data_IF_872622427918
#
_entry.id   IF_872622427918
#
_cell.length_a   1.000
_cell.length_b   1.000
_cell.length_c   1.000
_cell.angle_alpha   90.00
_cell.angle_beta   90.00
_cell.angle_gamma   90.00
#
_symmetry.space_group_name_H-M   'P 1'
#
loop_
_entity.id
_entity.type
_entity.pdbx_description
1 polymer ?
#
# COMPACT_ATOMS: atom_id res chain seq x y z
N UNK A 1 20.32 -34.54 -0.30
CA UNK A 1 20.34 -32.68 -0.85
C UNK A 1 18.39 -32.68 -1.27
N UNK A 2 18.07 -31.92 -0.43
CA UNK A 2 16.51 -32.24 -0.16
C UNK A 2 15.74 -31.97 -1.87
N UNK A 3 14.55 -32.57 -2.61
CA UNK A 3 13.77 -31.94 -3.49
C UNK A 3 12.94 -30.97 -2.84
N UNK A 4 12.58 -31.34 -1.32
CA UNK A 4 11.59 -30.41 -0.71
C UNK A 4 12.38 -28.54 -0.81
N UNK A 5 13.79 -28.45 -1.22
CA UNK A 5 14.10 -27.13 -1.60
C UNK A 5 13.62 -26.58 -2.66
N UNK A 6 13.39 -27.51 -3.20
CA UNK A 6 13.06 -26.80 -5.02
C UNK A 6 12.03 -26.39 -5.01
N UNK A 7 11.11 -27.79 -4.30
CA UNK A 7 9.70 -27.44 -4.72
C UNK A 7 9.54 -26.16 -3.88
N UNK A 8 9.55 -25.33 -2.59
CA UNK A 8 9.34 -24.70 -1.99
C UNK A 8 9.99 -23.32 -2.77
N UNK A 9 10.46 -23.37 -3.47
CA UNK A 9 11.69 -22.22 -5.26
C UNK A 9 10.53 -22.07 -5.48
N UNK A 10 9.97 -23.44 -6.35
CA UNK A 10 8.95 -23.44 -7.60
C UNK A 10 7.74 -22.68 -7.10
N UNK A 11 7.23 -23.01 -6.25
CA UNK A 11 6.13 -22.87 -5.62
C UNK A 11 5.80 -20.86 -5.39
N UNK A 12 7.41 -20.47 -4.81
CA UNK A 12 7.28 -18.91 -4.71
C UNK A 12 7.61 -18.36 -6.04
N UNK A 13 8.64 -19.00 -6.68
CA UNK A 13 8.31 -18.63 -8.18
C UNK A 13 6.97 -18.60 -9.26
N UNK A 14 6.21 -19.40 -8.76
CA UNK A 14 4.89 -19.10 -9.67
C UNK A 14 4.03 -18.05 -8.79
N UNK A 15 4.47 -17.75 -7.61
CA UNK A 15 3.52 -17.29 -7.15
C UNK A 15 3.94 -15.67 -6.72
N UNK A 16 5.59 -15.48 -7.15
CA UNK A 16 6.04 -14.21 -7.98
C UNK A 16 5.56 -13.82 -9.09
N UNK A 17 5.12 -14.59 -10.15
CA UNK A 17 5.14 -14.06 -12.07
C UNK A 17 3.72 -13.98 -11.66
N UNK A 18 2.53 -14.26 -10.57
CA UNK A 18 1.34 -14.28 -10.88
C UNK A 18 1.38 -12.77 -10.43
N UNK A 19 2.03 -12.66 -8.76
CA UNK A 19 2.28 -11.22 -8.14
C UNK A 19 2.80 -10.46 -9.12
N UNK A 20 3.45 -10.19 -9.51
CA UNK A 20 4.26 -9.50 -10.89
C UNK A 20 3.52 -9.36 -12.20
N UNK A 21 2.15 -10.45 -12.47
CA UNK A 21 1.35 -9.87 -13.21
C UNK A 21 -0.14 -9.20 -13.26
N UNK A 22 -0.23 -9.28 -11.69
CA UNK A 22 -1.05 -8.85 -10.97
C UNK A 22 -0.78 -7.24 -10.97
N UNK A 23 0.09 -7.06 -10.25
CA UNK A 23 0.84 -5.50 -10.25
C UNK A 23 1.05 -4.83 -11.37
N UNK A 24 1.63 -5.72 -12.05
CA UNK A 24 1.47 -4.95 -13.94
C UNK A 24 0.02 -4.80 -14.06
N UNK A 25 -0.83 -5.41 -14.28
CA UNK A 25 -1.95 -4.85 -14.53
C UNK A 25 -3.14 -4.13 -14.02
N UNK A 26 -2.21 -3.55 -12.28
CA UNK A 26 -3.28 -2.77 -11.63
C UNK A 26 -2.04 -1.53 -12.33
N UNK A 27 -1.06 -1.69 -12.26
CA UNK A 27 -0.06 -0.30 -12.74
C UNK A 27 -0.64 0.26 -13.98
N UNK A 28 -1.37 -0.58 -15.16
CA UNK A 28 -1.41 -0.19 -16.32
C UNK A 28 -3.00 0.04 -16.53
N UNK A 29 -3.90 -0.40 -15.67
CA UNK A 29 -4.99 0.23 -15.39
C UNK A 29 -5.34 1.26 -14.51
N UNK A 30 -3.78 2.18 -13.69
CA UNK A 30 -3.72 3.15 -12.67
C UNK A 30 -2.96 4.19 -13.97
N UNK A 31 -2.61 4.00 -14.56
CA UNK A 31 -1.93 5.09 -15.26
C UNK A 31 -2.83 6.09 -16.26
N UNK A 32 -4.16 5.90 -17.13
CA UNK A 32 -5.46 5.98 -18.04
C UNK A 32 -5.88 7.21 -17.49
N UNK A 33 -6.62 7.60 -16.03
CA UNK A 33 -7.21 8.60 -16.36
C UNK A 33 -7.15 9.02 -14.74
N UNK A 34 -5.94 8.67 -13.88
CA UNK A 34 -7.24 8.81 -12.30
C UNK A 34 -6.90 9.84 -11.30
N UNK A 35 -7.51 10.53 -10.95
CA UNK A 35 -7.84 11.32 -9.53
C UNK A 35 -7.23 9.96 -8.62
N UNK A 36 -5.92 10.50 -7.86
CA UNK A 36 -5.35 8.79 -7.07
C UNK A 36 -6.32 9.94 -5.72
N UNK A 37 -6.00 8.35 -4.97
CA UNK A 37 -7.25 8.65 -3.75
C UNK A 37 -5.84 8.96 -2.87
N UNK A 38 -6.25 9.19 -1.85
CA UNK A 38 -5.98 9.86 -0.44
C UNK A 38 -4.61 9.15 0.05
N UNK A 39 -5.00 7.38 0.13
CA UNK A 39 -4.12 6.83 0.37
C UNK A 39 -2.51 6.86 -0.73
N UNK A 40 -3.28 6.92 -2.00
CA UNK A 40 -2.00 6.32 -3.38
C UNK A 40 -1.05 7.72 -3.32
N UNK A 41 -1.76 8.80 -2.97
CA UNK A 41 -1.22 10.57 -2.62
C UNK A 41 0.19 10.38 -2.08
N UNK A 42 -0.82 9.76 -0.29
CA UNK A 42 0.39 9.69 0.62
C UNK A 42 1.36 8.38 0.82
N UNK A 43 1.23 7.67 -0.26
CA UNK A 43 2.31 6.68 -0.35
C UNK A 43 3.30 7.23 -1.29
N UNK A 44 2.63 7.83 -2.36
CA UNK A 44 3.89 8.70 -3.21
C UNK A 44 4.90 9.81 -2.91
N UNK A 45 4.01 10.30 -1.91
CA UNK A 45 4.48 11.72 -1.29
C UNK A 45 5.48 11.29 -0.52
N UNK A 46 5.44 10.01 0.18
CA UNK A 46 6.33 9.97 1.31
C UNK A 46 7.19 8.44 1.09
N UNK A 47 7.08 8.08 0.41
CA UNK A 47 7.73 6.55 -0.22
C UNK A 47 7.01 5.74 0.68
N UNK A 48 6.84 5.18 0.32
CA UNK A 48 5.72 3.94 1.98
C UNK A 48 6.03 2.85 1.52
N UNK A 49 7.10 1.90 2.73
CA UNK A 49 7.80 0.70 1.82
C UNK A 49 5.85 -0.14 1.61
N UNK A 50 6.19 -1.58 1.20
CA UNK A 50 5.47 -2.47 0.87
C UNK A 50 4.31 -2.83 1.96
N UNK A 51 4.92 -3.23 3.16
CA UNK A 51 5.21 -3.77 4.55
C UNK A 51 4.00 -2.61 4.88
N UNK A 52 4.27 -1.40 4.93
CA UNK A 52 3.51 -0.21 5.50
C UNK A 52 2.56 0.33 4.95
N UNK A 53 2.50 0.33 3.34
CA UNK A 53 1.42 0.54 2.64
C UNK A 53 0.30 -0.56 2.92
N UNK A 54 0.65 -1.91 2.89
CA UNK A 54 -0.60 -3.00 3.60
C UNK A 54 -1.18 -2.39 5.12
N UNK A 55 -0.05 -2.31 5.79
CA UNK A 55 -0.67 -1.41 7.37
C UNK A 55 -2.17 -0.77 7.38
N UNK A 56 -1.38 0.74 6.06
CA UNK A 56 -2.46 1.58 5.81
C UNK A 56 -3.63 1.40 5.24
N UNK A 57 -3.68 0.29 4.37
CA UNK A 57 -4.72 -0.59 3.86
C UNK A 57 -5.85 -1.01 4.93
N UNK A 58 -5.06 -1.50 5.93
CA UNK A 58 -5.79 -2.19 7.16
C UNK A 58 -6.39 -1.02 7.50
N UNK A 59 -5.77 -0.14 8.45
CA UNK A 59 -5.97 1.03 9.35
C UNK A 59 -7.34 1.55 8.35
N UNK A 60 -7.11 1.93 6.96
CA UNK A 60 -8.10 2.60 6.38
C UNK A 60 -9.54 1.78 6.39
N UNK A 61 -9.13 0.36 6.33
CA UNK A 61 -10.35 -0.55 6.01
C UNK A 61 -11.16 -0.18 7.79
N UNK A 62 -9.92 -0.50 9.42
CA UNK A 62 -10.71 -0.91 10.09
C UNK A 62 -11.31 0.81 10.64
N UNK A 63 -10.92 1.81 9.98
CA UNK A 63 -12.05 2.99 10.40
C UNK A 63 -12.98 3.30 9.71
N UNK A 64 -13.12 2.58 8.06
CA UNK A 64 -14.28 2.13 7.87
C UNK A 64 -15.27 1.80 8.15
N UNK A 65 -15.01 0.46 8.66
CA UNK A 65 -16.06 -0.81 9.35
C UNK A 65 -16.18 0.22 11.00
N UNK A 66 -15.53 0.99 11.96
CA UNK A 66 -15.74 1.56 13.04
C UNK A 66 -16.87 2.58 12.95
N UNK A 67 -16.60 3.59 11.58
CA UNK A 67 -17.60 4.37 11.18
C UNK A 67 -18.82 3.86 10.66
N UNK A 68 -18.70 2.93 10.10
CA UNK A 68 -20.02 2.17 9.62
C UNK A 68 -20.90 1.65 10.68
N UNK A 69 -20.20 1.29 11.73
CA UNK A 69 -21.19 0.43 12.73
C UNK A 69 -21.59 1.80 13.71
N UNK A 70 -20.68 2.77 13.86
CA UNK A 70 -21.34 4.10 14.46
C UNK A 70 -22.75 4.75 14.38
N UNK A 71 -22.36 4.91 12.89
CA UNK A 71 -23.42 5.06 12.31
C UNK A 71 -24.21 4.32 11.22
N UNK A 72 -24.75 3.23 11.92
CA UNK A 72 -25.27 1.89 10.84
C UNK A 72 -27.27 2.75 10.39
N UNK A 73 -27.63 3.31 11.67
CA UNK A 73 -28.91 3.81 11.21
C UNK A 73 -29.02 4.96 10.23
N UNK A 74 -28.06 5.13 9.86
CA UNK A 74 -27.92 6.50 8.38
C UNK A 74 -27.99 5.57 7.31
N UNK A 75 -27.50 4.24 6.84
CA UNK A 75 -28.04 3.47 6.16
C UNK A 75 -26.56 2.39 5.70
N UNK A 76 -26.22 1.99 4.86
CA UNK A 76 -25.43 0.86 4.46
C UNK A 76 -24.23 1.71 3.88
N UNK A 77 -23.04 1.49 4.35
CA UNK A 77 -21.95 2.82 3.95
C UNK A 77 -20.68 1.85 3.44
N UNK A 78 -20.83 3.11 2.11
CA UNK A 78 -19.70 2.52 0.99
C UNK A 78 -18.62 3.21 0.86
N UNK A 79 -17.50 3.40 0.40
CA UNK A 79 -16.27 4.27 0.14
C UNK A 79 -15.91 4.46 -1.35
N UNK A 80 -15.83 5.20 -1.88
CA UNK A 80 -15.29 5.64 -2.95
C UNK A 80 -13.50 5.24 -3.05
N UNK A 81 -13.02 4.56 -3.48
CA UNK A 81 -11.71 4.39 -3.74
C UNK A 81 -11.18 4.75 -4.85
N UNK A 82 -11.43 4.68 -5.90
CA UNK A 82 -11.14 4.90 -7.51
C UNK A 82 -12.42 5.11 -8.32
N UNK A 83 -12.01 5.20 -9.38
CA UNK A 83 -13.10 5.47 -10.77
C UNK A 83 -12.38 4.49 -12.21
N UNK A 84 -13.74 4.30 -12.81
CA UNK A 84 -13.46 3.29 -13.80
C UNK A 84 -14.63 4.01 -15.38
N UNK A 85 -13.98 4.58 -15.87
CA UNK A 85 -14.91 5.53 -16.34
C UNK A 85 -15.60 6.30 -16.11
N UNK A 86 -16.84 6.47 -16.36
CA UNK A 86 -18.62 6.62 -15.64
C UNK A 86 -18.14 6.29 -14.30
N UNK A 87 -18.02 5.35 -14.00
CA UNK A 87 -18.23 4.21 -12.33
C UNK A 87 -17.29 4.73 -11.76
N UNK A 88 -17.95 4.80 -10.51
CA UNK A 88 -17.37 4.59 -8.95
C UNK A 88 -17.20 3.43 -8.48
N UNK A 89 -15.43 2.93 -8.26
CA UNK A 89 -15.09 1.71 -7.73
C UNK A 89 -15.29 2.37 -6.49
N UNK A 90 -16.34 1.32 -5.32
CA UNK A 90 -16.23 1.39 -4.01
C UNK A 90 -16.11 0.12 -3.54
N UNK A 91 -16.13 0.15 -1.95
CA UNK A 91 -16.15 -0.72 -0.89
C UNK A 91 -16.67 -0.58 0.17
N UNK A 92 -17.78 -2.50 0.28
CA UNK A 92 -18.81 -2.41 1.63
C UNK A 92 -17.94 -2.19 2.65
N UNK A 93 -18.49 -0.87 3.20
CA UNK A 93 -17.37 -0.69 4.53
C UNK A 93 -18.21 -1.48 5.92
N UNK A 94 -18.66 -2.68 5.37
CA UNK A 94 -19.14 -3.81 6.80
C UNK A 94 -18.06 -5.03 7.15
N UNK A 95 -18.06 -5.16 8.07
CA UNK A 95 -17.31 -6.42 8.49
C UNK A 95 -16.61 -7.19 7.55
N UNK A 96 -15.53 -7.77 6.94
CA UNK A 96 -15.92 -8.92 5.72
C UNK A 96 -15.88 -9.00 4.44
N UNK A 97 -16.63 -7.44 4.29
CA UNK A 97 -17.02 -6.86 2.80
C UNK A 97 -16.13 -5.98 2.20
N UNK A 98 -15.10 -5.49 2.92
CA UNK A 98 -13.73 -4.64 2.47
C UNK A 98 -12.90 -5.09 1.27
N UNK A 99 -12.82 -6.09 0.64
CA UNK A 99 -12.58 -6.80 -0.43
C UNK A 99 -13.46 -7.02 -1.64
N UNK A 100 -14.49 -6.86 -1.45
CA UNK A 100 -15.78 -6.86 -2.56
C UNK A 100 -15.86 -5.40 -3.25
N UNK A 101 -15.79 -5.07 -4.65
CA UNK A 101 -15.61 -4.36 -5.40
C UNK A 101 -17.24 -4.15 -6.35
N UNK A 102 -17.03 -3.06 -5.67
CA UNK A 102 -18.99 -2.20 -6.32
C UNK A 102 -18.32 -1.39 -7.47
N UNK A 103 -19.28 -1.25 -8.42
CA UNK A 103 -19.12 -0.56 -9.35
C UNK A 103 -20.69 0.40 -9.27
N UNK A 104 -20.32 1.60 -9.00
CA UNK A 104 -21.64 2.71 -8.67
C UNK A 104 -21.69 3.86 -10.12
N UNK A 105 -22.56 3.48 -10.79
CA UNK A 105 -22.43 4.59 -12.15
C UNK A 105 -22.18 5.29 -11.22
N UNK A 106 -22.12 6.82 -11.84
CA UNK A 106 -21.93 8.41 -11.57
C UNK A 106 -23.32 8.84 -11.64
N UNK A 107 -24.00 8.44 -12.84
CA UNK A 107 -25.55 9.03 -12.74
C UNK A 107 -26.27 8.89 -11.64
N UNK A 108 -25.82 7.29 -10.74
CA UNK A 108 -27.16 7.05 -9.74
C UNK A 108 -26.13 7.54 -8.40
N UNK A 109 -25.35 8.70 -8.05
CA UNK A 109 -25.40 9.26 -7.09
C UNK A 109 -25.92 10.40 -7.38
N UNK A 110 -26.62 10.68 -6.45
CA UNK A 110 -26.78 11.94 -6.63
C UNK A 110 -26.46 13.76 -5.63
N UNK A 111 -25.02 13.63 -6.16
CA UNK A 111 -24.15 14.30 -5.49
C UNK A 111 -22.93 14.77 -6.29
N UNK A 112 -21.86 15.41 -5.78
CA UNK A 112 -20.67 15.84 -6.30
C UNK A 112 -19.73 14.70 -6.10
N UNK A 113 -19.76 13.69 -5.18
CA UNK A 113 -19.35 12.77 -4.64
C UNK A 113 -17.55 12.68 -5.63
N UNK A 114 -17.14 12.28 -4.85
CA UNK A 114 -15.60 12.00 -5.24
C UNK A 114 -14.96 10.76 -4.60
N UNK A 115 -13.80 10.89 -5.33
CA UNK A 115 -12.65 9.39 -5.01
C UNK A 115 -12.63 10.01 -3.20
N UNK A 116 -12.08 9.28 -2.39
CA UNK A 116 -12.35 9.19 -1.09
C UNK A 116 -13.81 9.35 -0.40
N UNK A 117 -14.94 9.48 -0.80
CA UNK A 117 -16.38 9.96 -0.65
C UNK A 117 -16.65 8.80 -0.10
N UNK A 118 -17.67 9.23 1.44
CA UNK A 118 -18.61 8.43 1.89
C UNK A 118 -20.41 8.11 1.01
N UNK A 119 -20.10 7.47 0.80
CA UNK A 119 -22.33 7.01 0.10
C UNK A 119 -23.08 6.22 1.23
N UNK A 120 -24.16 6.70 1.91
CA UNK A 120 -25.51 6.36 2.03
C UNK A 120 -25.86 4.93 1.15
N UNK A 121 -26.23 3.84 1.17
CA UNK A 121 -27.97 3.57 0.08
C UNK A 121 -28.63 3.50 1.38
N UNK A 122 -29.58 4.69 0.66
CA UNK A 122 -30.99 4.50 1.28
C UNK A 122 -32.04 4.08 0.33
N UNK A 123 -33.35 2.95 0.42
CA UNK A 123 -34.07 3.11 -0.71
C UNK A 123 -33.59 3.05 -1.94
N UNK A 124 -32.24 2.11 -2.27
CA UNK A 124 -31.84 1.80 -3.40
C UNK A 124 -31.12 3.18 -4.11
N UNK A 125 -30.96 4.53 -3.45
CA UNK A 125 -30.27 5.19 -3.81
C UNK A 125 -29.17 5.36 -2.99
N UNK A 126 -28.00 5.97 -3.92
CA UNK A 126 -26.80 6.48 -3.27
C UNK A 126 -26.72 8.20 -3.23
N UNK A 127 -26.36 8.27 -1.97
CA UNK A 127 -26.20 9.95 -1.45
C UNK A 127 -24.87 10.25 -0.78
N UNK A 128 -24.56 11.03 -0.87
CA UNK A 128 -22.33 11.45 -0.42
C UNK A 128 -23.33 11.60 1.46
N UNK A 129 -22.28 11.40 2.03
CA UNK A 129 -22.61 11.69 3.45
C UNK A 129 -20.97 12.65 3.69
N UNK A 130 -21.22 13.84 3.44
CA UNK A 130 -20.20 14.73 3.54
C UNK A 130 -19.94 14.92 5.22
N UNK A 131 -20.29 14.63 5.99
CA UNK A 131 -20.22 14.55 7.57
C UNK A 131 -19.37 13.16 7.54
N UNK A 132 -19.37 12.19 7.35
CA UNK A 132 -18.66 10.78 7.64
C UNK A 132 -17.49 10.72 6.82
N UNK A 133 -17.80 11.65 5.48
CA UNK A 133 -16.36 11.25 4.38
C UNK A 133 -15.30 12.64 5.58
N UNK A 134 -15.63 13.58 5.89
CA UNK A 134 -14.77 14.33 6.53
C UNK A 134 -13.88 13.12 7.80
N UNK A 135 -15.24 12.96 8.89
CA UNK A 135 -14.42 12.05 9.56
C UNK A 135 -13.51 11.04 9.52
N UNK A 136 -13.63 10.34 8.21
CA UNK A 136 -13.40 9.55 7.81
C UNK A 136 -11.68 9.71 7.40
N UNK A 137 -11.73 10.89 6.81
CA UNK A 137 -11.29 11.44 5.80
C UNK A 137 -9.47 12.13 7.35
N UNK A 138 -10.14 12.79 8.12
CA UNK A 138 -9.02 12.99 9.34
C UNK A 138 -9.21 11.52 9.88
N UNK A 139 -9.45 10.85 10.53
CA UNK A 139 -8.85 9.67 10.91
C UNK A 139 -7.93 8.77 9.96
N UNK A 140 -7.96 8.59 8.76
CA UNK A 140 -7.11 8.43 7.59
C UNK A 140 -5.91 8.74 7.98
N UNK A 141 -5.77 9.93 7.76
CA UNK A 141 -4.50 11.05 7.78
C UNK A 141 -3.87 11.06 9.22
N UNK A 142 -4.55 10.97 10.29
CA UNK A 142 -3.92 11.09 12.25
C UNK A 142 -2.88 9.56 11.18
N UNK A 143 -4.02 8.26 11.12
CA UNK A 143 -3.38 6.94 11.03
C UNK A 143 -2.12 6.70 10.19
N UNK A 144 -2.38 7.41 8.46
CA UNK A 144 -0.97 7.08 8.22
C UNK A 144 0.10 7.80 8.88
N UNK A 145 -0.10 9.07 9.34
CA UNK A 145 0.68 9.30 10.06
C UNK A 145 1.45 8.63 11.12
N UNK A 146 0.56 8.15 11.85
CA UNK A 146 1.38 7.27 12.68
C UNK A 146 2.06 6.31 12.10
N UNK A 147 1.29 5.42 10.97
CA UNK A 147 2.31 4.41 10.11
C UNK A 147 3.35 4.99 9.87
N UNK A 148 3.44 5.88 9.08
CA UNK A 148 4.79 6.60 8.29
C UNK A 148 5.78 6.71 9.56
N UNK A 149 5.70 7.37 10.94
CA UNK A 149 6.37 7.57 12.03
C UNK A 149 6.56 6.19 12.34
N UNK A 150 6.05 5.09 12.43
CA UNK A 150 6.43 3.82 12.67
C UNK A 150 7.68 3.28 11.41
N UNK A 151 7.08 3.38 10.32
CA UNK A 151 8.35 3.07 9.37
C UNK A 151 9.32 3.53 9.16
N UNK A 152 9.41 4.92 9.64
CA UNK A 152 10.62 6.04 9.43
C UNK A 152 11.70 4.99 10.51
N UNK A 153 11.25 4.77 11.82
CA UNK A 153 11.53 4.33 13.03
C UNK A 153 12.31 3.12 12.88
N UNK A 154 11.86 2.38 12.04
CA UNK A 154 12.37 0.94 11.68
C UNK A 154 13.33 0.88 10.65
N UNK A 155 13.24 1.69 9.52
CA UNK A 155 13.78 2.60 8.20
C UNK A 155 15.79 2.55 8.97
N UNK A 156 15.29 3.78 9.90
CA UNK A 156 16.33 4.50 11.37
C UNK A 156 17.42 2.94 11.47
N UNK A 157 16.21 2.20 12.51
CA UNK A 157 17.16 1.30 13.00
C UNK A 157 17.81 -0.28 12.36
N UNK A 158 17.08 0.27 10.84
CA UNK A 158 17.88 -0.63 9.80
C UNK A 158 19.26 -0.63 9.20
N UNK A 159 19.29 1.01 9.87
CA UNK A 159 20.62 2.08 8.82
C UNK A 159 22.07 1.71 10.27
N UNK A 160 22.45 0.78 10.05
CA UNK A 160 23.76 1.05 11.36
C UNK A 160 24.59 1.42 10.51
N UNK A 161 25.16 2.65 11.17
CA UNK A 161 26.82 2.91 10.58
C UNK A 161 27.64 1.99 10.53
N UNK A 162 28.63 2.00 9.99
CA UNK A 162 29.64 0.80 9.58
C UNK A 162 29.25 -0.39 8.92
N UNK A 163 27.79 -0.93 8.70
CA UNK A 163 27.07 -2.43 8.45
C UNK A 163 27.35 -2.11 7.16
N UNK A 164 27.16 -3.51 7.01
CA UNK A 164 27.23 -3.85 5.09
C UNK A 164 26.45 -4.62 4.81
N UNK A 165 25.52 -4.38 3.76
CA UNK A 165 24.18 -4.63 3.22
C UNK A 165 24.50 -5.23 2.01
N UNK A 166 24.28 -6.46 1.52
CA UNK A 166 24.00 -7.07 0.18
C UNK A 166 22.58 -6.94 -0.61
N UNK A 167 23.08 -6.43 -1.57
CA UNK A 167 21.64 -6.42 -2.49
C UNK A 167 21.27 -7.72 -2.81
N UNK A 168 19.98 -7.85 -2.56
CA UNK A 168 18.89 -9.40 -2.90
C UNK A 168 18.28 -8.78 -4.25
N UNK A 169 17.53 -8.31 -4.55
CA UNK A 169 16.32 -7.60 -5.58
C UNK A 169 16.04 -6.41 -5.44
N UNK A 170 15.56 -5.30 -6.58
CA UNK A 170 14.93 -4.24 -6.49
C UNK A 170 14.10 -4.19 -7.57
N UNK A 171 13.38 -3.21 -7.31
CA UNK A 171 12.23 -2.76 -8.32
C UNK A 171 12.35 -1.27 -8.26
N UNK A 172 11.11 -0.59 -9.34
CA UNK A 172 11.50 0.96 -9.35
C UNK A 172 11.46 1.64 -8.26
N UNK A 173 10.98 1.25 -7.12
CA UNK A 173 10.27 2.34 -5.94
C UNK A 173 11.12 1.70 -4.31
N UNK A 174 11.70 0.56 -4.85
CA UNK A 174 11.77 -0.19 -3.60
C UNK A 174 12.99 -1.32 -3.90
N UNK A 175 14.25 -1.77 -2.84
CA UNK A 175 14.48 -2.65 -3.08
C UNK A 175 14.66 -3.55 -1.82
N UNK A 176 15.45 -5.31 -1.77
CA UNK A 176 15.48 -5.81 -0.54
C UNK A 176 17.19 -5.92 -0.55
N UNK A 177 17.25 -5.79 0.74
CA UNK A 177 18.65 -5.92 1.75
C UNK A 177 19.01 -7.10 2.33
N UNK A 178 20.42 -7.72 2.83
CA UNK A 178 20.64 -8.35 4.05
C UNK A 178 21.59 -7.93 4.29
N UNK A 179 21.53 -7.29 5.78
CA UNK A 179 22.98 -7.21 6.48
C UNK A 179 23.54 -8.20 7.00
N UNK A 180 24.62 -8.03 6.34
CA UNK A 180 25.59 -8.97 6.46
C UNK A 180 26.67 -9.16 7.85
N UNK A 181 26.15 -8.22 8.90
CA UNK A 181 26.84 -8.06 10.03
C UNK A 181 25.99 -8.88 10.87
N UNK A 182 24.96 -8.85 11.10
CA UNK A 182 24.30 -9.41 11.61
C UNK A 182 23.81 -11.23 11.64
N UNK A 183 24.17 -11.34 10.20
CA UNK A 183 24.63 -12.97 9.86
C UNK A 183 23.06 -13.88 9.92
N UNK A 184 21.83 -13.52 10.09
CA UNK A 184 20.81 -14.14 10.33
C UNK A 184 20.03 -14.75 8.83
N UNK A 185 20.53 -13.76 8.18
CA UNK A 185 19.29 -14.17 6.95
C UNK A 185 18.61 -13.22 6.56
N UNK A 186 18.27 -12.39 7.77
CA UNK A 186 17.02 -11.53 7.62
C UNK A 186 16.85 -10.50 6.08
N UNK A 187 15.99 -11.02 5.17
CA UNK A 187 15.52 -9.86 3.72
C UNK A 187 15.03 -8.68 4.38
N UNK A 188 15.28 -7.62 4.56
CA UNK A 188 13.89 -6.73 4.64
C UNK A 188 14.26 -5.61 2.94
N UNK A 189 12.91 -5.02 3.26
CA UNK A 189 12.69 -4.12 2.09
C UNK A 189 13.65 -2.67 2.59
N UNK A 190 13.82 -1.97 1.57
CA UNK A 190 14.52 -0.19 1.66
C UNK A 190 13.90 0.09 0.73
N UNK A 191 13.90 1.45 0.61
CA UNK A 191 13.72 2.33 -0.29
C UNK A 191 14.58 2.76 -1.52
N UNK A 192 13.96 2.69 -3.08
CA UNK A 192 15.15 2.58 -4.11
C UNK A 192 15.87 4.24 -3.59
N UNK A 193 17.09 3.62 -3.72
CA UNK A 193 18.09 5.15 -4.11
C UNK A 193 19.36 5.12 -5.63
N UNK A 194 19.71 6.42 -5.83
CA UNK A 194 20.65 6.00 -6.97
C UNK A 194 21.60 5.04 -6.63
N UNK A 195 22.35 5.35 -5.62
CA UNK A 195 23.72 4.05 -5.54
C UNK A 195 23.46 2.98 -5.79
N UNK A 196 21.99 2.00 -5.73
CA UNK A 196 21.46 0.92 -6.12
C UNK A 196 20.39 0.55 -7.50
N UNK A 197 20.99 1.48 -8.38
CA UNK A 197 20.41 1.82 -9.72
C UNK A 197 20.76 0.75 -10.83
N UNK A 198 22.07 0.41 -10.60
CA UNK A 198 22.60 -0.55 -11.13
C UNK A 198 23.33 -1.57 -10.40
N UNK A 199 22.78 -2.02 -9.45
CA UNK A 199 23.46 -3.24 -8.21
C UNK A 199 22.57 -4.34 -8.90
N UNK A 200 23.18 -5.45 -8.38
CA UNK A 200 23.03 -6.86 -9.20
C UNK A 200 23.19 -7.28 -8.00
N UNK A 201 22.56 -8.88 -7.79
CA UNK A 201 22.21 -9.49 -6.50
C UNK A 201 23.88 -10.03 -5.89
N UNK A 202 24.01 -9.82 -5.02
CA UNK A 202 25.02 -9.94 -4.46
C UNK A 202 26.31 -8.95 -4.28
N UNK A 203 26.00 -7.46 -4.92
CA UNK A 203 26.24 -6.44 -4.19
C UNK A 203 26.53 -6.07 -3.11
N UNK A 204 27.12 -5.12 -2.36
CA UNK A 204 27.93 -4.82 -1.41
C UNK A 204 27.77 -3.45 -0.89
N UNK A 205 27.46 -3.06 -0.01
CA UNK A 205 26.96 -1.70 -0.12
C UNK A 205 27.17 -1.50 1.66
N UNK A 206 28.18 -0.51 2.06
CA UNK A 206 28.33 0.20 3.47
C UNK A 206 27.65 1.11 4.11
N UNK A 207 27.42 1.60 5.16
CA UNK A 207 26.64 2.97 5.24
C UNK A 207 27.36 3.50 6.35
N UNK A 208 27.54 4.40 5.38
CA UNK A 208 28.53 5.43 6.15
C UNK A 208 28.18 6.83 6.16
N UNK A 209 28.15 7.51 7.03
CA UNK A 209 27.51 9.17 7.03
C UNK A 209 26.72 9.39 6.75
N UNK A 210 25.48 8.54 7.11
CA UNK A 210 23.65 8.01 6.98
C UNK A 210 23.58 8.01 5.05
N UNK A 211 24.24 7.49 4.91
CA UNK A 211 24.08 6.96 3.36
C UNK A 211 24.77 5.57 2.77
N UNK A 212 24.35 4.90 1.96
CA UNK A 212 24.63 3.69 1.17
C UNK A 212 25.58 4.26 0.52
N UNK A 213 26.91 3.29 0.09
CA UNK A 213 27.96 3.46 -0.67
C UNK A 213 28.70 2.05 -0.95
N UNK A 214 29.23 1.96 -2.11
CA UNK A 214 29.42 0.98 -3.21
C UNK A 214 30.59 0.58 -2.49
N UNK A 215 30.30 -0.76 -1.69
CA UNK A 215 31.57 -1.20 -1.15
C UNK A 215 32.34 -2.16 -2.72
N UNK A 216 33.35 -2.02 -2.53
CA UNK A 216 34.27 -2.95 -3.87
C UNK A 216 35.16 -3.45 -3.31
#
# INVERSE_FOLDING_TARGET
>A
MNLDIFENLIDKVKTKEFIQNFTKELEKNIENSIQKSMLEKFVSDNKIISEYKDKMLIGRNEILQEQSNETSEKGKMYYIYGKKGSDYLATICESGKSHDVIRIPEKDVKSNAKIDSVLRKINDKFELDEETTNIVKIKQEEKFNEILEEQNKIMESRRIEGHIYEYVEGSKDSIWLIDNNLNNGDVFEEMQQEVFKDAQEGDLFEYINGEYKINK
#
